data_IF_085048287063
#
_entry.id   IF_085048287063
#
_cell.length_a   1.000
_cell.length_b   1.000
_cell.length_c   1.000
_cell.angle_alpha   90.00
_cell.angle_beta   90.00
_cell.angle_gamma   90.00
#
_symmetry.space_group_name_H-M   'P 1'
#
loop_
_entity.id
_entity.type
_entity.pdbx_description
1 polymer ?
#
# COMPACT_ATOMS: atom_id res chain seq x y z
N UNK A 1 2.78 -2.85 14.81
CA UNK A 1 4.15 -2.49 14.02
C UNK A 1 3.89 -3.06 12.54
N UNK A 2 4.31 -2.56 11.27
CA UNK A 2 4.05 -3.05 9.71
C UNK A 2 5.57 -3.29 9.61
N UNK A 3 5.43 -4.46 8.56
CA UNK A 3 6.55 -4.90 8.16
C UNK A 3 7.46 -3.60 6.81
N UNK A 4 8.91 -4.15 7.19
CA UNK A 4 9.68 -3.33 6.42
C UNK A 4 10.88 -4.15 6.01
N UNK A 5 11.70 -3.94 4.83
CA UNK A 5 12.24 -4.15 4.09
C UNK A 5 13.89 -4.53 4.76
N UNK A 6 13.65 -6.08 4.31
CA UNK A 6 14.97 -6.66 5.49
C UNK A 6 16.47 -5.89 5.52
N UNK A 7 17.26 -5.69 4.35
CA UNK A 7 17.95 -5.65 3.69
C UNK A 7 18.14 -3.98 4.00
N UNK A 8 16.74 -2.99 3.83
CA UNK A 8 16.95 -1.70 4.59
C UNK A 8 17.53 -1.87 6.16
N UNK A 9 16.69 -2.60 6.94
CA UNK A 9 16.23 -2.67 8.17
C UNK A 9 18.46 -2.94 8.56
N UNK A 10 18.76 -3.82 8.14
CA UNK A 10 20.66 -4.50 8.35
C UNK A 10 21.20 -2.89 7.69
N UNK A 11 20.85 -2.15 6.69
CA UNK A 11 21.89 -1.10 6.14
C UNK A 11 21.30 -0.13 7.34
N UNK A 12 20.27 0.23 7.98
CA UNK A 12 20.32 1.23 9.53
C UNK A 12 21.23 0.68 10.14
N UNK A 13 20.92 -0.96 10.63
CA UNK A 13 21.85 -1.51 11.99
C UNK A 13 23.48 -0.45 11.57
N UNK A 14 23.88 -1.29 10.41
CA UNK A 14 25.17 -0.95 10.11
C UNK A 14 25.40 0.01 10.21
N UNK A 15 24.76 1.15 9.63
CA UNK A 15 24.72 2.84 10.03
C UNK A 15 25.09 3.31 11.54
N UNK A 16 24.12 2.50 12.14
CA UNK A 16 24.16 3.10 13.44
C UNK A 16 25.53 2.52 14.12
N UNK A 17 26.22 1.28 13.81
CA UNK A 17 27.32 0.57 14.29
C UNK A 17 28.54 1.63 14.18
N UNK A 18 27.98 1.81 12.99
CA UNK A 18 29.48 3.01 12.32
C UNK A 18 29.48 4.45 12.90
N UNK A 19 28.17 5.36 13.56
CA UNK A 19 28.22 6.35 13.79
C UNK A 19 26.67 6.41 15.19
N UNK A 20 27.32 5.54 16.70
CA UNK A 20 26.19 5.82 17.43
C UNK A 20 25.53 7.17 17.36
N UNK A 21 25.76 8.40 17.06
CA UNK A 21 25.39 9.58 17.04
C UNK A 21 24.38 9.88 15.95
N UNK A 22 23.91 9.07 14.95
CA UNK A 22 23.04 8.80 13.78
C UNK A 22 22.03 9.37 14.45
N UNK A 23 21.30 10.40 13.77
CA UNK A 23 20.28 10.99 13.56
C UNK A 23 19.46 9.65 13.49
N UNK A 24 17.87 10.35 13.36
CA UNK A 24 16.26 9.53 12.89
C UNK A 24 16.30 10.00 11.86
N UNK A 25 16.60 11.22 11.19
CA UNK A 25 15.97 11.87 9.94
C UNK A 25 17.28 11.17 8.71
N UNK A 26 18.36 10.81 9.18
CA UNK A 26 19.70 10.04 8.78
C UNK A 26 19.35 8.57 8.46
N UNK A 27 18.83 7.71 9.71
CA UNK A 27 18.39 7.04 9.59
C UNK A 27 17.54 6.50 8.50
N UNK A 28 16.28 7.45 8.49
CA UNK A 28 15.26 7.43 7.31
C UNK A 28 15.88 7.55 5.82
N UNK A 29 16.78 7.81 5.73
CA UNK A 29 17.47 7.42 4.28
C UNK A 29 17.72 5.93 4.07
N UNK A 30 18.03 5.27 4.97
CA UNK A 30 18.58 3.82 4.81
C UNK A 30 16.91 2.69 5.22
N UNK A 31 16.28 2.98 6.28
CA UNK A 31 14.95 2.75 6.25
C UNK A 31 14.05 3.79 6.16
N UNK A 32 13.02 3.32 4.93
CA UNK A 32 12.41 4.48 4.24
C UNK A 32 11.01 4.61 4.58
N UNK A 33 10.09 3.52 4.49
CA UNK A 33 8.93 3.43 5.25
C UNK A 33 8.53 1.68 5.35
N UNK A 34 7.52 1.42 5.84
CA UNK A 34 7.18 -0.09 5.71
C UNK A 34 7.26 -0.82 4.09
N UNK A 35 7.64 -1.89 4.12
CA UNK A 35 7.22 -2.61 3.10
C UNK A 35 6.59 -3.60 3.21
N UNK A 36 4.88 -3.77 2.45
CA UNK A 36 4.00 -4.68 2.55
C UNK A 36 3.89 -5.69 1.51
N UNK A 37 3.77 -6.51 1.94
CA UNK A 37 4.18 -7.83 1.09
C UNK A 37 2.95 -7.68 0.16
N UNK A 38 1.38 -7.15 0.21
CA UNK A 38 0.57 -6.94 -0.65
C UNK A 38 0.89 -5.87 -1.88
N UNK A 39 2.08 -4.85 -1.40
CA UNK A 39 2.42 -4.20 -2.03
C UNK A 39 1.87 -3.11 -2.04
N UNK A 40 1.48 -2.18 -3.21
CA UNK A 40 0.63 -0.85 -3.28
C UNK A 40 1.54 0.85 -2.94
N UNK A 41 0.72 1.58 -2.53
CA UNK A 41 1.36 2.96 -2.40
C UNK A 41 0.95 3.21 -1.57
N UNK A 42 2.21 3.80 -0.66
CA UNK A 42 1.96 4.85 0.72
C UNK A 42 1.24 5.95 0.26
N UNK A 43 0.54 6.38 0.56
CA UNK A 43 -0.11 7.95 0.32
C UNK A 43 0.36 8.97 1.39
N UNK A 44 1.31 9.52 1.15
CA UNK A 44 1.33 10.73 2.28
C UNK A 44 2.63 10.27 3.22
N UNK A 45 3.68 10.90 2.79
CA UNK A 45 4.99 10.35 3.70
C UNK A 45 5.17 11.46 5.00
N UNK A 46 4.54 12.44 5.39
CA UNK A 46 4.73 13.03 6.90
C UNK A 46 4.43 11.93 8.49
N UNK A 47 3.31 11.19 7.36
CA UNK A 47 2.79 10.01 8.33
C UNK A 47 3.96 8.64 9.00
N UNK A 48 4.71 8.68 8.29
CA UNK A 48 6.06 7.67 8.00
C UNK A 48 6.69 8.00 9.04
N UNK A 49 7.16 9.67 8.57
CA UNK A 49 8.25 10.01 9.11
C UNK A 49 7.67 10.44 10.75
N UNK A 50 6.57 10.59 10.94
CA UNK A 50 6.20 11.26 12.26
C UNK A 50 6.27 9.77 13.39
N UNK A 51 5.65 8.72 12.68
CA UNK A 51 5.64 7.54 13.20
C UNK A 51 7.34 7.19 13.78
N UNK A 52 8.05 7.44 12.77
CA UNK A 52 9.74 7.09 13.08
C UNK A 52 10.41 7.93 14.37
N UNK A 53 9.55 9.09 14.42
CA UNK A 53 10.41 10.22 15.29
C UNK A 53 9.46 9.67 17.22
N UNK A 54 8.02 9.82 16.72
CA UNK A 54 7.50 9.22 18.17
C UNK A 54 6.90 8.06 18.17
N UNK A 55 7.10 7.15 17.40
CA UNK A 55 6.28 5.64 17.65
C UNK A 55 4.95 6.14 16.77
N UNK A 56 4.54 7.07 16.69
CA UNK A 56 3.10 6.72 16.67
C UNK A 56 2.99 7.94 15.16
N UNK A 57 2.15 7.04 14.11
CA UNK A 57 1.66 7.94 12.64
C UNK A 57 0.80 7.34 11.99
N UNK A 58 0.19 8.08 11.30
CA UNK A 58 -0.80 7.37 10.53
C UNK A 58 -0.12 7.17 9.15
N UNK A 59 -0.11 5.99 8.82
CA UNK A 59 0.48 5.28 6.89
C UNK A 59 -1.10 5.08 6.26
N UNK A 60 -1.44 5.68 5.20
CA UNK A 60 -2.37 5.74 4.32
C UNK A 60 -1.65 5.12 3.30
N UNK A 61 -2.55 3.73 2.94
CA UNK A 61 -2.11 2.73 1.89
C UNK A 61 -3.46 2.80 0.85
N UNK A 62 -2.60 2.93 -0.64
CA UNK A 62 -3.82 2.73 -1.61
C UNK A 62 -3.34 1.74 -2.78
N UNK A 63 -4.38 0.77 -3.18
CA UNK A 63 -4.05 -0.35 -3.68
C UNK A 63 -3.89 0.60 -5.41
N UNK A 64 -2.78 -0.39 -5.73
CA UNK A 64 -3.12 -0.24 -7.29
C UNK A 64 -4.05 0.08 -8.42
N UNK A 65 -4.04 0.99 -9.34
CA UNK A 65 -5.25 0.35 -10.37
C UNK A 65 -4.50 1.50 -11.43
N UNK A 66 -5.03 0.76 -12.33
CA UNK A 66 -5.18 1.63 -13.86
C UNK A 66 -6.06 1.39 -14.77
N UNK A 67 -6.38 2.49 -15.50
CA UNK A 67 -7.78 2.67 -16.18
C UNK A 67 -7.16 2.08 -17.75
N UNK A 68 -8.11 1.24 -18.71
CA UNK A 68 -7.96 0.46 -19.78
C UNK A 68 -9.24 0.61 -20.43
N UNK A 69 -9.11 0.96 -21.88
CA UNK A 69 -9.72 0.79 -23.02
C UNK A 69 -9.49 -0.61 -23.43
N UNK A 70 -11.06 -1.28 -23.00
CA UNK A 70 -10.85 -2.86 -23.66
C UNK A 70 -12.45 -3.25 -24.47
N UNK A 71 -12.06 -2.98 -25.49
CA UNK A 71 -13.97 -3.09 -26.60
C UNK A 71 -14.74 -2.03 -26.15
N UNK A 72 -14.20 -0.46 -26.59
CA UNK A 72 -14.52 0.41 -26.45
C UNK A 72 -15.15 1.33 -24.87
N UNK A 73 -14.68 0.29 -23.59
CA UNK A 73 -15.24 0.50 -22.29
C UNK A 73 -13.92 0.65 -21.43
N UNK A 74 -14.38 1.55 -21.01
CA UNK A 74 -12.84 2.21 -20.09
C UNK A 74 -13.25 1.23 -18.83
N UNK A 75 -11.95 0.27 -18.46
CA UNK A 75 -12.42 -0.53 -17.30
C UNK A 75 -11.15 -0.31 -16.65
N UNK A 76 -11.54 -0.25 -15.20
CA UNK A 76 -10.70 0.15 -14.27
C UNK A 76 -9.89 -1.37 -13.57
N UNK A 77 -8.69 -1.57 -14.10
CA UNK A 77 -7.88 -2.80 -13.22
C UNK A 77 -7.49 -2.70 -12.24
N UNK A 78 -7.55 -3.57 -11.24
CA UNK A 78 -7.04 -3.65 -9.89
C UNK A 78 -5.71 -4.40 -9.75
N UNK A 79 -4.51 -4.40 -9.42
CA UNK A 79 -3.38 -5.45 -9.61
C UNK A 79 -2.96 -5.61 -8.09
N UNK A 80 -3.66 -4.96 -7.21
CA UNK A 80 -2.26 -4.77 -6.12
C UNK A 80 -3.35 -3.97 -4.84
N UNK A 81 -3.83 -4.86 -3.84
CA UNK A 81 -4.80 -4.28 -2.26
C UNK A 81 -4.01 -3.52 -1.00
N UNK A 82 -4.35 -2.79 -0.59
CA UNK A 82 -3.90 -2.55 0.85
C UNK A 82 -3.49 -3.68 1.40
N UNK A 83 -2.42 -3.55 2.35
CA UNK A 83 -2.56 -4.88 3.60
C UNK A 83 -3.87 -5.01 4.25
N UNK A 84 -3.47 -6.06 4.93
CA UNK A 84 -4.93 -6.58 6.09
C UNK A 84 -5.77 -6.61 5.11
N UNK A 85 -6.52 -6.46 3.47
CA UNK A 85 -7.58 -5.96 3.20
C UNK A 85 -7.77 -7.10 2.60
N UNK A 86 -8.74 -8.28 2.69
CA UNK A 86 -9.35 -9.31 1.96
C UNK A 86 -10.10 -9.13 0.73
N UNK A 87 -9.60 -9.43 -0.20
CA UNK A 87 -9.70 -9.26 -1.63
C UNK A 87 -11.47 -9.65 -1.84
N UNK A 88 -11.68 -11.35 -1.08
CA UNK A 88 -13.19 -11.20 -1.41
C UNK A 88 -14.38 -10.16 -0.88
N UNK A 89 -13.72 -10.21 0.73
CA UNK A 89 -14.99 -8.76 1.10
C UNK A 89 -14.90 -7.50 0.50
N UNK A 90 -13.93 -7.09 -0.03
CA UNK A 90 -13.80 -6.19 -1.00
C UNK A 90 -14.64 -6.07 -2.23
N UNK A 91 -14.61 -7.00 -2.80
CA UNK A 91 -15.32 -7.07 -4.00
C UNK A 91 -16.98 -7.56 -3.68
N UNK A 92 -17.42 -8.14 -2.79
CA UNK A 92 -18.55 -7.66 -2.56
C UNK A 92 -19.06 -6.89 -1.48
N UNK A 93 -18.34 -5.46 -1.29
CA UNK A 93 -18.52 -4.58 -0.59
C UNK A 93 -18.74 -3.12 -1.69
N UNK A 94 -18.12 -3.73 -2.92
CA UNK A 94 -18.01 -3.07 -3.98
C UNK A 94 -19.07 -3.14 -4.57
N UNK A 95 -19.55 -4.37 -5.04
CA UNK A 95 -20.95 -4.82 -5.58
C UNK A 95 -22.28 -4.67 -4.57
N UNK A 96 -22.36 -4.20 -3.44
CA UNK A 96 -23.17 -3.46 -2.69
C UNK A 96 -23.26 -2.12 -2.79
N UNK A 97 -22.31 -1.87 -2.82
CA UNK A 97 -22.07 -0.15 -2.78
C UNK A 97 -22.87 0.40 -4.57
N UNK A 98 -22.80 -0.46 -5.42
CA UNK A 98 -22.98 -0.41 -6.59
C UNK A 98 -24.68 -0.56 -7.04
N UNK A 99 -25.06 -1.90 -6.11
CA UNK A 99 -26.62 -2.00 -5.72
C UNK A 99 -27.52 -0.94 -5.39
N UNK A 100 -26.87 -0.49 -4.19
CA UNK A 100 -27.45 0.16 -3.39
C UNK A 100 -27.52 2.07 -3.94
N UNK A 101 -27.08 2.13 -5.57
CA UNK A 101 -27.22 3.19 -6.12
C UNK A 101 -26.02 4.49 -5.35
N UNK A 102 -24.72 3.97 -4.37
CA UNK A 102 -23.93 4.48 -4.18
C UNK A 102 -22.96 4.99 -4.74
N UNK A 103 -22.33 4.17 -5.59
CA UNK A 103 -21.88 4.21 -6.78
C UNK A 103 -22.44 3.79 -7.97
N UNK A 104 -22.36 5.03 -9.16
CA UNK A 104 -22.90 4.43 -10.62
C UNK A 104 -21.63 4.68 -11.50
N UNK A 105 -21.90 4.42 -12.44
CA UNK A 105 -21.02 4.05 -13.54
C UNK A 105 -20.41 2.72 -13.67
N UNK A 106 -20.45 1.99 -12.74
CA UNK A 106 -19.92 0.64 -12.95
C UNK A 106 -21.19 -0.17 -13.77
N UNK A 107 -20.67 -0.90 -14.46
CA UNK A 107 -21.31 -1.81 -15.55
C UNK A 107 -21.68 -3.40 -14.94
N UNK A 108 -20.36 -3.38 -14.61
CA UNK A 108 -20.09 -4.70 -14.06
C UNK A 108 -18.63 -5.10 -13.18
N UNK A 109 -18.69 -6.07 -12.66
CA UNK A 109 -17.53 -6.06 -11.51
C UNK A 109 -16.98 -7.69 -11.76
N UNK A 110 -15.86 -8.12 -12.03
CA UNK A 110 -15.16 -9.16 -12.25
C UNK A 110 -13.58 -9.77 -11.31
N UNK A 111 -13.73 -10.76 -10.95
CA UNK A 111 -12.07 -11.28 -10.32
C UNK A 111 -11.70 -12.42 -11.34
N UNK A 112 -10.47 -11.25 -11.88
CA UNK A 112 -10.01 -11.74 -13.07
C UNK A 112 -8.40 -12.51 -12.59
N UNK A 113 -8.47 -12.69 -11.16
CA UNK A 113 -7.06 -12.84 -10.32
C UNK A 113 -6.85 -14.62 -10.89
N UNK A 114 -5.53 -14.90 -11.63
CA UNK A 114 -5.34 -16.51 -11.27
C UNK A 114 -3.51 -16.99 -10.94
N UNK A 115 -3.36 -18.16 -10.92
CA UNK A 115 -2.23 -18.34 -9.62
C UNK A 115 -1.19 -17.80 -10.27
N UNK A 116 -0.56 -16.85 -10.89
CA UNK A 116 0.30 -16.31 -11.14
C UNK A 116 0.49 -14.95 -10.86
N UNK A 117 -1.01 -14.47 -10.47
CA UNK A 117 -1.12 -12.75 -10.15
C UNK A 117 -2.67 -12.70 -10.57
#
# INVERSE_FOLDING_TARGET
MPPHNLSEVIDGIMQYIDNNDITIDELIQYVKAPDFPTGGTIYGYDGVKEAFHTGKGRVVMRGKAIIENVNDRECIIVSEIPYQVNKADMIKKNADLVNDGKIEGISTIRDESDRKG
#
